data_IF_379063991545
#
_entry.id   IF_379063991545
#
_cell.length_a   1.000
_cell.length_b   1.000
_cell.length_c   1.000
_cell.angle_alpha   90.00
_cell.angle_beta   90.00
_cell.angle_gamma   90.00
#
_symmetry.space_group_name_H-M   'P 1'
#
loop_
_entity.id
_entity.type
_entity.pdbx_description
1 polymer ?
#
# COMPACT_ATOMS: atom_id res chain seq x y z
N UNK A 1 -8.08 6.11 -30.21
CA UNK A 1 -7.82 6.82 -28.77
C UNK A 1 -6.41 7.68 -28.31
N UNK A 2 -6.04 8.08 -27.78
CA UNK A 2 -4.70 9.08 -27.12
C UNK A 2 -4.23 8.42 -26.26
N UNK A 3 -2.87 8.11 -25.65
CA UNK A 3 -2.28 8.13 -24.13
C UNK A 3 -2.83 8.68 -23.52
N UNK A 4 -3.65 8.16 -21.85
CA UNK A 4 -3.99 9.30 -21.35
C UNK A 4 -4.11 8.72 -19.66
N UNK A 5 -3.76 9.68 -19.01
CA UNK A 5 -3.47 9.11 -17.27
C UNK A 5 -4.20 10.19 -16.81
N UNK A 6 -4.63 10.10 -15.67
CA UNK A 6 -5.18 10.66 -13.98
C UNK A 6 -6.07 9.92 -13.64
N UNK A 7 -6.66 10.63 -12.65
CA UNK A 7 -7.85 9.77 -12.00
C UNK A 7 -9.32 9.44 -12.38
N UNK A 8 -9.60 8.52 -12.14
CA UNK A 8 -10.95 7.71 -13.00
C UNK A 8 -12.02 8.21 -12.15
N UNK A 9 -13.17 9.17 -12.84
CA UNK A 9 -14.40 9.27 -11.88
C UNK A 9 -15.19 8.13 -11.68
N UNK A 10 -15.49 7.93 -10.42
CA UNK A 10 -16.57 7.03 -10.00
C UNK A 10 -18.00 7.14 -11.04
N UNK A 11 -18.46 8.30 -10.98
CA UNK A 11 -19.52 8.82 -11.99
C UNK A 11 -19.69 8.66 -13.16
N UNK A 12 -18.41 8.46 -14.20
CA UNK A 12 -18.03 8.33 -15.25
C UNK A 12 -17.45 7.33 -15.99
N UNK A 13 -17.20 6.26 -15.50
CA UNK A 13 -16.11 5.24 -16.17
C UNK A 13 -15.34 6.22 -17.50
N UNK A 14 -13.98 5.59 -17.58
CA UNK A 14 -13.85 6.01 -18.69
C UNK A 14 -13.36 8.11 -19.04
N UNK A 15 -14.07 8.19 -18.21
CA UNK A 15 -13.78 9.81 -18.34
C UNK A 15 -11.99 9.96 -17.12
N UNK A 16 -11.23 9.84 -17.30
CA UNK A 16 -9.97 10.79 -16.79
C UNK A 16 -9.67 12.20 -16.47
N UNK A 17 -9.84 12.35 -15.13
CA UNK A 17 -9.32 14.08 -15.07
C UNK A 17 -7.65 13.65 -14.53
N UNK A 18 -6.55 14.42 -15.62
CA UNK A 18 -4.97 14.61 -15.02
C UNK A 18 -5.14 15.46 -13.78
N UNK A 19 -4.29 14.84 -13.12
CA UNK A 19 -3.79 15.96 -12.17
C UNK A 19 -3.11 17.04 -12.17
N UNK A 20 -3.79 18.08 -11.88
CA UNK A 20 -3.14 19.35 -11.81
C UNK A 20 -1.60 20.33 -12.04
N UNK A 21 -0.93 19.26 -10.40
CA UNK A 21 0.33 19.42 -10.85
C UNK A 21 0.72 17.72 -10.27
N UNK A 22 1.49 17.27 -11.15
CA UNK A 22 1.93 15.73 -11.15
C UNK A 22 3.12 16.34 -10.60
N UNK A 23 3.67 16.16 -9.46
CA UNK A 23 4.86 16.92 -8.81
C UNK A 23 5.64 15.43 -8.53
N UNK A 24 6.16 15.31 -7.30
CA UNK A 24 6.52 13.49 -6.68
C UNK A 24 5.77 12.63 -6.45
N UNK A 25 4.25 13.02 -6.02
CA UNK A 25 3.31 12.46 -5.40
C UNK A 25 2.53 12.03 -5.96
N UNK A 26 1.99 10.82 -5.85
CA UNK A 26 0.12 10.30 -6.50
C UNK A 26 -0.26 9.81 -5.03
N UNK A 27 -1.49 10.46 -4.64
CA UNK A 27 -1.64 10.21 -3.46
C UNK A 27 -3.33 9.92 -4.27
N UNK A 28 -3.39 8.60 -3.39
CA UNK A 28 -4.90 7.79 -3.53
C UNK A 28 -5.78 7.81 -2.01
N UNK A 29 -6.83 7.78 -1.79
CA UNK A 29 -7.68 7.88 -0.97
C UNK A 29 -8.70 7.40 -0.84
N UNK A 30 -9.45 6.47 -0.23
CA UNK A 30 -10.75 5.47 0.30
C UNK A 30 -12.09 6.36 -0.16
N UNK A 31 -11.98 7.50 0.27
CA UNK A 31 -13.39 8.04 -0.41
C UNK A 31 -13.18 9.21 -2.00
N UNK A 32 -13.84 9.40 -2.69
CA UNK A 32 -13.68 10.46 -3.28
C UNK A 32 -13.40 10.50 -4.46
N UNK A 33 -12.77 11.55 -5.80
CA UNK A 33 -12.53 11.18 -7.06
C UNK A 33 -11.12 11.43 -7.33
N UNK A 34 -10.24 10.25 -5.91
CA UNK A 34 -8.90 10.15 -5.82
C UNK A 34 -8.84 8.78 -5.41
N UNK A 35 -9.52 7.95 -5.99
CA UNK A 35 -9.67 6.78 -5.49
C UNK A 35 -8.76 5.59 -6.30
N UNK A 36 -8.82 5.99 -7.60
CA UNK A 36 -8.44 5.10 -8.88
C UNK A 36 -7.70 5.80 -9.57
N UNK A 37 -6.17 5.88 -9.86
CA UNK A 37 -5.63 6.24 -10.99
C UNK A 37 -5.34 5.51 -11.86
N UNK A 38 -5.41 5.68 -12.97
CA UNK A 38 -5.89 4.90 -14.51
C UNK A 38 -4.77 5.72 -15.32
N UNK A 39 -4.35 4.53 -16.41
CA UNK A 39 -3.77 5.20 -17.56
C UNK A 39 -4.15 4.34 -18.52
N UNK A 40 -4.65 4.81 -19.94
CA UNK A 40 -5.07 4.19 -21.37
C UNK A 40 -3.74 4.31 -22.05
N UNK A 41 -3.69 3.28 -22.68
CA UNK A 41 -2.20 3.36 -23.87
C UNK A 41 -2.04 1.88 -23.93
N UNK A 42 -1.22 1.61 -24.55
CA UNK A 42 -0.27 0.41 -24.91
C UNK A 42 0.90 0.73 -23.79
N UNK A 43 0.88 -1.01 -23.12
CA UNK A 43 2.08 -1.48 -22.42
C UNK A 43 2.98 -0.46 -22.10
N UNK A 44 3.71 -0.32 -23.44
CA UNK A 44 4.89 0.50 -23.78
C UNK A 44 5.01 1.90 -22.97
N UNK A 45 3.80 2.61 -23.83
CA UNK A 45 3.86 4.24 -23.43
C UNK A 45 3.65 4.19 -22.01
N UNK A 46 2.95 3.55 -21.45
CA UNK A 46 2.60 3.09 -19.92
C UNK A 46 3.89 3.03 -19.09
N UNK A 47 5.06 1.94 -19.44
CA UNK A 47 6.44 1.49 -19.19
C UNK A 47 7.23 2.98 -19.17
N UNK A 48 7.36 3.75 -20.03
CA UNK A 48 7.81 4.66 -20.53
C UNK A 48 7.80 5.91 -20.29
N UNK A 49 6.06 5.84 -19.63
CA UNK A 49 5.66 7.03 -18.93
C UNK A 49 6.12 7.18 -17.63
N UNK A 50 6.12 5.76 -16.50
CA UNK A 50 6.56 5.64 -15.46
C UNK A 50 7.67 5.29 -15.21
N UNK A 51 8.76 5.30 -15.97
CA UNK A 51 10.46 5.80 -15.99
C UNK A 51 11.02 7.17 -16.13
N UNK A 52 10.45 7.93 -17.27
CA UNK A 52 10.19 9.03 -17.02
C UNK A 52 10.25 9.46 -15.50
N UNK A 53 9.05 9.14 -14.71
CA UNK A 53 8.54 9.89 -13.55
C UNK A 53 8.90 8.77 -12.51
N UNK A 54 10.82 7.80 -12.41
CA UNK A 54 10.52 7.32 -11.60
C UNK A 54 10.43 7.47 -9.84
N UNK A 55 10.62 8.96 -9.82
CA UNK A 55 10.76 9.20 -8.79
C UNK A 55 9.41 9.45 -7.89
N UNK A 56 8.22 9.43 -8.51
CA UNK A 56 6.99 9.89 -8.28
C UNK A 56 6.81 8.45 -7.21
N UNK A 57 6.07 8.94 -6.26
CA UNK A 57 5.78 8.07 -4.91
C UNK A 57 4.25 7.96 -5.24
N UNK A 58 3.69 6.54 -4.94
CA UNK A 58 2.89 6.37 -5.01
C UNK A 58 1.96 6.21 -3.32
N UNK A 59 1.01 7.24 -2.77
CA UNK A 59 0.61 7.01 -1.67
C UNK A 59 -0.77 7.30 -1.36
N UNK A 60 -0.99 6.17 -0.70
CA UNK A 60 -2.43 5.85 0.25
C UNK A 60 -2.91 6.44 1.45
N UNK A 61 -3.46 7.79 1.51
CA UNK A 61 -3.57 8.48 2.42
C UNK A 61 -4.88 8.07 2.95
N UNK A 62 -5.30 7.33 4.12
CA UNK A 62 -6.00 7.13 5.13
C UNK A 62 -6.75 7.90 6.13
N UNK A 63 -6.65 8.93 6.27
CA UNK A 63 -7.15 10.05 6.84
C UNK A 63 -7.97 11.30 6.70
N UNK A 64 -8.01 11.04 5.55
CA UNK A 64 -9.50 12.41 5.18
C UNK A 64 -10.55 12.33 6.29
N UNK A 65 -11.13 10.92 6.93
CA UNK A 65 -11.97 10.97 7.44
C UNK A 65 -12.17 10.52 9.27
N UNK A 66 -10.78 11.23 9.89
CA UNK A 66 -10.85 11.17 11.84
C UNK A 66 -10.49 10.02 11.97
N UNK A 67 -10.65 9.23 11.75
CA UNK A 67 -9.95 7.65 12.55
C UNK A 67 -9.06 7.66 13.13
N UNK A 68 -8.55 7.41 14.22
CA UNK A 68 -6.92 7.18 15.06
C UNK A 68 -6.72 5.92 14.82
N UNK A 69 -4.89 6.35 14.38
CA UNK A 69 -3.96 5.67 14.13
C UNK A 69 -3.70 3.82 14.62
N UNK A 70 -4.61 3.78 15.12
CA UNK A 70 -4.50 2.33 15.99
C UNK A 70 -5.02 0.98 15.03
N UNK A 71 -5.48 1.20 14.15
CA UNK A 71 -5.52 -0.04 12.98
C UNK A 71 -4.41 0.18 11.96
N UNK A 72 -3.49 -0.88 12.33
CA UNK A 72 -2.52 -1.78 11.33
C UNK A 72 -3.11 -2.14 9.76
N UNK A 73 -4.01 -1.67 9.23
CA UNK A 73 -3.67 -2.26 7.97
C UNK A 73 -2.77 -1.86 7.28
N UNK A 74 -2.02 -2.96 6.83
CA UNK A 74 -1.00 -2.74 6.09
C UNK A 74 -1.55 -1.79 4.72
N UNK A 75 -1.02 -0.60 4.30
CA UNK A 75 -1.58 0.40 3.28
C UNK A 75 -1.02 -0.06 2.04
N UNK A 76 -1.89 -1.16 1.45
CA UNK A 76 -1.12 -1.72 0.39
C UNK A 76 -2.00 -1.27 -1.03
N UNK A 77 -1.55 -0.93 -1.92
CA UNK A 77 -1.49 -0.30 -3.17
C UNK A 77 -1.44 -1.71 -4.22
N UNK A 78 -2.33 -1.48 -5.08
CA UNK A 78 -3.20 -2.50 -5.88
C UNK A 78 -2.40 -1.67 -7.57
N UNK A 79 -1.55 -2.33 -8.48
CA UNK A 79 -1.72 -2.50 -9.80
C UNK A 79 -2.10 -3.43 -10.60
N UNK A 80 -3.46 -2.88 -11.26
CA UNK A 80 -4.16 -3.78 -11.53
C UNK A 80 -3.93 -3.73 -13.67
N UNK A 81 -3.28 -4.55 -14.30
CA UNK A 81 -3.35 -4.55 -15.70
C UNK A 81 -4.73 -4.97 -16.31
N UNK A 82 -5.48 -4.63 -16.90
CA UNK A 82 -6.68 -4.96 -17.52
C UNK A 82 -6.78 -4.74 -18.94
N UNK A 83 -7.70 -5.65 -19.69
CA UNK A 83 -7.90 -5.78 -21.12
C UNK A 83 -8.87 -4.28 -21.16
N UNK A 84 -8.26 -3.69 -22.35
CA UNK A 84 -9.26 -2.45 -23.09
C UNK A 84 -9.44 -3.16 -24.16
N UNK A 85 -11.02 -2.92 -24.09
CA UNK A 85 -11.82 -2.99 -25.62
C UNK A 85 -11.40 -2.06 -26.24
N UNK A 86 -10.54 -1.96 -27.30
CA UNK A 86 -10.65 -0.74 -27.97
C UNK A 86 -11.88 -1.04 -29.44
N UNK A 87 -12.87 -0.55 -29.50
CA UNK A 87 -13.55 -0.80 -30.93
C UNK A 87 -12.97 -0.56 -32.31
N UNK A 88 -12.03 -0.20 -32.42
CA UNK A 88 -11.23 0.17 -33.53
C UNK A 88 -10.29 -0.92 -34.04
N UNK A 89 -9.99 -1.81 -32.74
CA UNK A 89 -9.34 -2.88 -33.39
C UNK A 89 -9.97 -4.07 -34.40
N UNK A 90 -9.57 -4.12 -35.73
CA UNK A 90 -9.81 -5.18 -37.00
C UNK A 90 -10.13 -6.14 -36.29
N UNK A 91 -10.88 -7.06 -36.50
CA UNK A 91 -10.63 -8.68 -36.14
C UNK A 91 -9.80 -9.73 -36.66
N UNK A 92 -8.86 -9.46 -37.45
CA UNK A 92 -8.13 -9.61 -37.88
C UNK A 92 -6.46 -9.59 -36.24
N UNK A 93 -6.72 -8.81 -36.10
CA UNK A 93 -5.79 -7.96 -34.67
C UNK A 93 -6.23 -8.61 -33.40
N UNK A 94 -7.45 -8.70 -33.23
CA UNK A 94 -8.20 -9.70 -32.05
C UNK A 94 -8.05 -10.89 -32.50
N UNK A 95 -7.82 -11.60 -33.43
CA UNK A 95 -7.78 -13.33 -33.61
C UNK A 95 -6.15 -13.41 -33.22
N UNK A 96 -5.27 -12.36 -34.01
CA UNK A 96 -4.07 -12.61 -33.58
C UNK A 96 -3.19 -12.47 -32.16
N UNK A 97 -4.42 -11.45 -31.57
CA UNK A 97 -4.28 -11.74 -29.70
C UNK A 97 -4.05 -12.96 -29.03
N UNK A 98 -5.40 -13.87 -29.51
CA UNK A 98 -4.73 -15.45 -29.26
C UNK A 98 -3.91 -16.11 -29.49
N UNK A 99 -2.92 -15.65 -30.20
CA UNK A 99 -1.56 -16.68 -30.45
C UNK A 99 -0.25 -16.08 -30.57
N UNK A 100 -0.13 -14.77 -31.16
CA UNK A 100 0.47 -13.37 -30.62
C UNK A 100 0.30 -12.02 -29.68
N UNK A 101 1.06 -12.30 -28.39
CA UNK A 101 1.10 -11.42 -27.17
C UNK A 101 1.42 -10.08 -28.05
N UNK A 102 0.58 -9.31 -28.87
CA UNK A 102 1.04 -8.03 -29.68
C UNK A 102 1.21 -6.94 -28.59
N UNK A 103 2.23 -7.00 -27.70
CA UNK A 103 2.69 -6.17 -26.65
C UNK A 103 2.58 -4.80 -27.14
N UNK A 104 2.97 -4.32 -28.53
CA UNK A 104 3.43 -3.22 -28.80
C UNK A 104 2.41 -2.69 -29.65
N UNK A 105 1.18 -3.11 -29.80
CA UNK A 105 -0.26 -2.75 -30.42
C UNK A 105 -1.26 -2.85 -29.91
N UNK A 106 -1.29 -4.05 -28.13
CA UNK A 106 -2.46 -3.84 -27.69
C UNK A 106 -2.73 -3.01 -26.53
N UNK A 107 -3.89 -2.61 -26.43
CA UNK A 107 -4.20 -1.55 -25.71
C UNK A 107 -4.62 -2.18 -24.82
N UNK A 108 -4.21 -1.38 -23.14
CA UNK A 108 -4.66 -1.80 -21.98
C UNK A 108 -5.33 -0.88 -21.08
N UNK A 109 -5.73 -1.23 -19.84
CA UNK A 109 -5.95 0.07 -18.64
C UNK A 109 -5.00 -0.53 -17.51
N UNK A 110 -4.82 0.16 -17.28
CA UNK A 110 -3.51 0.16 -15.83
C UNK A 110 -4.20 0.78 -14.72
N UNK A 111 -5.05 0.48 -13.70
CA UNK A 111 -5.18 0.91 -12.16
C UNK A 111 -4.32 0.54 -11.49
N UNK A 112 -4.30 1.98 -10.97
CA UNK A 112 -3.76 1.71 -9.58
C UNK A 112 -4.20 1.97 -8.11
N UNK A 113 -4.94 1.37 -7.13
CA UNK A 113 -6.00 1.68 -6.21
C UNK A 113 -5.70 1.22 -4.82
N UNK A 114 -5.90 1.53 -3.69
CA UNK A 114 -6.23 0.91 -2.34
C UNK A 114 -6.62 -0.51 -2.70
N UNK A 115 -5.66 -1.38 -1.94
CA UNK A 115 -6.11 -2.97 -1.84
C UNK A 115 -7.22 -2.74 -0.87
N UNK A 116 -8.46 -3.54 -1.49
CA UNK A 116 -9.58 -3.64 -0.71
C UNK A 116 -10.44 -5.31 -0.93
N UNK A 117 -10.28 -6.00 -0.02
CA UNK A 117 -10.12 -7.00 0.08
C UNK A 117 -11.71 -7.72 -0.49
N UNK A 118 -12.84 -6.92 0.05
CA UNK A 118 -14.44 -7.31 -0.22
C UNK A 118 -14.63 -6.98 -1.86
N UNK A 119 -13.90 -6.38 -3.05
CA UNK A 119 -13.80 -6.37 -4.01
C UNK A 119 -12.70 -6.74 -5.08
N UNK A 120 -11.43 -6.91 -4.50
CA UNK A 120 -10.40 -7.22 -5.27
C UNK A 120 -10.36 -8.64 -5.67
N UNK A 121 -11.47 -9.76 -5.35
CA UNK A 121 -11.46 -10.71 -6.11
C UNK A 121 -12.55 -10.76 -7.25
N UNK A 122 -13.66 -9.36 -7.23
CA UNK A 122 -14.24 -9.24 -8.00
C UNK A 122 -13.94 -8.74 -9.82
N UNK A 123 -12.62 -8.08 -9.39
CA UNK A 123 -12.00 -7.48 -10.38
C UNK A 123 -11.33 -8.34 -11.56
N UNK A 124 -11.62 -8.76 -12.84
CA UNK A 124 -11.14 -9.40 -13.54
C UNK A 124 -9.81 -8.51 -13.84
N UNK A 125 -8.51 -8.94 -14.06
CA UNK A 125 -7.07 -8.51 -14.77
C UNK A 125 -6.36 -9.57 -15.12
N UNK A 126 -5.70 -9.20 -15.84
CA UNK A 126 -4.30 -10.08 -16.80
C UNK A 126 -3.22 -9.88 -15.77
N UNK A 127 -3.21 -9.18 -15.38
CA UNK A 127 -1.94 -9.23 -13.85
C UNK A 127 -2.23 -8.45 -12.61
N UNK A 128 -2.03 -8.71 -11.33
CA UNK A 128 -2.07 -7.67 -10.43
C UNK A 128 -0.90 -7.56 -9.70
N UNK A 129 -0.20 -6.42 -9.59
CA UNK A 129 0.81 -6.59 -8.58
C UNK A 129 0.18 -5.45 -7.52
N UNK A 130 0.56 -6.29 -6.17
CA UNK A 130 0.81 -5.47 -4.77
C UNK A 130 2.02 -5.03 -4.29
N UNK A 131 1.63 -4.01 -3.73
CA UNK A 131 3.02 -3.09 -3.24
C UNK A 131 2.59 -2.24 -1.96
N UNK A 132 3.69 -2.18 -1.27
CA UNK A 132 3.43 -0.70 -0.38
C UNK A 132 3.11 0.36 -0.84
N UNK A 133 2.36 1.24 0.80
CA UNK A 133 1.75 2.55 -0.50
C UNK A 133 3.64 3.50 0.48
N UNK A 134 4.10 4.24 -0.38
CA UNK A 134 5.41 4.91 -0.18
C UNK A 134 6.03 4.57 -1.73
N UNK A 135 5.94 3.61 -2.22
CA UNK A 135 6.67 2.65 -3.28
C UNK A 135 6.89 3.84 -4.53
N UNK A 136 8.21 3.95 -5.06
CA UNK A 136 7.97 4.35 -6.07
C UNK A 136 8.22 4.04 -7.33
N UNK A 137 7.59 4.65 -8.44
CA UNK A 137 7.43 3.87 -9.65
C UNK A 137 8.67 3.45 -10.45
N UNK A 138 9.90 3.87 -9.96
CA UNK A 138 11.07 3.25 -10.49
C UNK A 138 11.36 2.47 -9.85
N UNK A 139 11.13 2.12 -8.64
CA UNK A 139 11.80 0.61 -7.50
C UNK A 139 10.42 -0.51 -8.71
N UNK A 140 9.06 -0.50 -8.95
CA UNK A 140 8.63 -1.23 -9.57
C UNK A 140 7.95 -1.59 -11.24
N UNK A 141 8.65 -0.21 -11.95
CA UNK A 141 8.98 -0.57 -13.34
C UNK A 141 9.36 -1.49 -13.96
N UNK A 142 10.21 -1.86 -13.60
CA UNK A 142 11.45 -3.16 -14.15
C UNK A 142 10.58 -4.32 -14.14
N UNK A 143 9.83 -4.62 -12.73
CA UNK A 143 8.79 -5.67 -12.08
C UNK A 143 7.62 -5.86 -13.18
N UNK A 144 7.07 -4.31 -13.50
CA UNK A 144 5.89 -4.18 -14.73
C UNK A 144 6.48 -4.83 -15.61
N UNK A 145 7.40 -4.19 -15.98
CA UNK A 145 7.87 -4.33 -17.10
C UNK A 145 8.08 -6.63 -18.03
N UNK A 146 8.88 -6.94 -16.82
CA UNK A 146 9.11 -8.34 -16.74
C UNK A 146 7.54 -8.89 -16.67
N UNK A 147 6.89 -8.76 -16.25
CA UNK A 147 5.59 -9.59 -15.70
C UNK A 147 4.96 -9.11 -16.87
N UNK A 148 4.92 -8.23 -17.38
CA UNK A 148 3.53 -7.64 -18.91
C UNK A 148 4.11 -8.24 -19.71
N UNK A 149 5.46 -8.64 -20.19
CA UNK A 149 5.84 -9.26 -21.09
C UNK A 149 6.09 -10.75 -20.76
N UNK A 150 6.01 -11.19 -20.19
CA UNK A 150 5.69 -12.73 -20.16
C UNK A 150 4.25 -13.13 -20.73
N UNK A 151 4.42 -14.34 -21.63
CA UNK A 151 3.53 -14.93 -22.48
C UNK A 151 1.97 -14.54 -21.52
N UNK A 152 0.94 -13.73 -22.27
CA UNK A 152 -0.13 -13.49 -21.97
C UNK A 152 -0.74 -15.29 -21.42
N UNK A 153 -1.01 -15.34 -20.37
CA UNK A 153 -2.23 -16.92 -20.22
C UNK A 153 -3.05 -16.77 -21.51
N UNK A 154 -3.19 -17.94 -21.96
CA UNK A 154 -4.07 -17.77 -23.36
C UNK A 154 -5.33 -18.16 -22.92
N UNK A 155 -6.38 -17.33 -24.15
CA UNK A 155 -7.89 -17.16 -23.33
C UNK A 155 -8.46 -18.26 -22.97
N UNK A 156 -7.99 -19.86 -23.36
CA UNK A 156 -8.23 -21.21 -22.81
C UNK A 156 -7.95 -21.29 -21.46
N UNK A 157 -6.51 -20.87 -21.38
CA UNK A 157 -6.11 -20.68 -19.59
C UNK A 157 -7.15 -19.62 -18.79
N UNK A 158 -7.35 -18.59 -19.31
CA UNK A 158 -8.08 -17.32 -18.29
C UNK A 158 -9.32 -18.34 -18.30
N UNK A 159 -10.27 -18.53 -19.10
CA UNK A 159 -11.14 -19.00 -19.23
C UNK A 159 -11.64 -20.42 -18.01
N UNK A 160 -10.39 -21.07 -18.57
CA UNK A 160 -10.25 -22.36 -17.12
C UNK A 160 -10.33 -21.78 -15.83
N UNK A 161 -9.38 -20.76 -15.70
CA UNK A 161 -8.68 -20.30 -14.42
C UNK A 161 -10.48 -19.55 -14.05
N UNK A 162 -11.31 -18.94 -14.83
CA UNK A 162 -12.55 -17.94 -14.42
C UNK A 162 -13.63 -19.20 -13.92
N UNK A 163 -13.44 -20.43 -14.70
CA UNK A 163 -14.35 -21.71 -14.71
C UNK A 163 -13.67 -22.34 -12.93
N UNK A 164 -12.54 -22.01 -12.88
CA UNK A 164 -12.12 -23.29 -11.27
C UNK A 164 -11.91 -22.09 -10.68
N UNK A 165 -12.38 -20.85 -10.66
CA UNK A 165 -12.02 -19.57 -9.43
C UNK A 165 -10.47 -19.47 -8.77
N UNK A 166 -9.46 -19.69 -9.85
CA UNK A 166 -8.25 -19.72 -9.70
C UNK A 166 -7.93 -17.99 -9.97
N UNK A 167 -7.53 -17.21 -9.15
CA UNK A 167 -6.99 -15.62 -8.81
C UNK A 167 -6.15 -15.50 -9.58
N UNK A 168 -6.67 -14.68 -10.16
CA UNK A 168 -5.16 -14.15 -11.44
C UNK A 168 -3.93 -14.02 -10.96
N UNK A 169 -2.83 -14.12 -11.73
CA UNK A 169 -1.58 -13.81 -11.34
C UNK A 169 -1.75 -12.69 -10.29
N UNK A 170 -1.30 -12.97 -9.07
CA UNK A 170 -0.72 -12.07 -8.16
C UNK A 170 0.66 -11.95 -7.48
N UNK A 171 1.04 -10.94 -7.62
CA UNK A 171 2.69 -10.90 -7.59
C UNK A 171 2.80 -10.21 -6.07
N UNK A 172 3.35 -10.13 -4.77
CA UNK A 172 3.02 -9.34 -3.49
C UNK A 172 4.82 -9.10 -3.98
N UNK A 173 5.38 -7.82 -3.79
CA UNK A 173 6.90 -7.53 -3.88
C UNK A 173 6.86 -7.12 -2.26
N UNK A 174 6.03 -7.23 -1.12
CA UNK A 174 6.02 -7.06 -0.08
C UNK A 174 6.11 -8.66 0.94
N UNK A 175 7.10 -8.90 1.33
CA UNK A 175 7.70 -9.59 2.37
C UNK A 175 8.72 -8.98 3.26
N UNK A 176 9.33 -7.50 3.43
CA UNK A 176 9.28 -7.14 4.33
C UNK A 176 8.90 -5.89 4.87
N UNK A 177 7.98 -6.57 6.01
CA UNK A 177 7.39 -5.71 7.26
C UNK A 177 8.69 -5.76 7.39
N UNK A 178 9.04 -4.65 8.64
CA UNK A 178 10.28 -5.11 9.83
C UNK A 178 9.89 -6.00 10.28
N UNK A 179 10.64 -6.81 10.42
CA UNK A 179 10.79 -8.16 11.46
C UNK A 179 10.46 -7.77 13.24
N UNK A 180 9.65 -7.35 13.66
CA UNK A 180 9.36 -7.07 14.58
C UNK A 180 9.22 -8.37 15.45
N UNK A 181 9.90 -8.81 17.10
CA UNK A 181 9.72 -9.38 17.91
C UNK A 181 10.77 -10.67 18.24
N UNK A 182 11.50 -10.15 19.53
CA UNK A 182 11.40 -10.88 20.75
C UNK A 182 10.82 -10.44 21.72
N UNK A 183 10.13 -10.59 22.22
CA UNK A 183 9.54 -10.05 24.38
C UNK A 183 10.38 -11.79 24.69
N UNK A 184 11.20 -11.10 25.22
CA UNK A 184 11.64 -11.79 26.82
C UNK A 184 10.76 -11.38 28.12
N UNK A 185 10.01 -12.18 28.37
CA UNK A 185 9.08 -12.40 29.28
C UNK A 185 9.01 -13.97 30.33
N UNK A 186 10.29 -13.94 30.77
CA UNK A 186 10.20 -15.14 32.26
C UNK A 186 11.23 -14.35 33.10
N UNK A 187 11.06 -14.38 34.14
CA UNK A 187 9.61 -14.20 35.31
C UNK A 187 10.35 -13.51 36.49
N UNK A 188 9.24 -13.13 37.01
CA UNK A 188 8.98 -12.16 38.84
C UNK A 188 10.45 -13.13 39.44
N UNK A 189 11.14 -11.37 39.44
CA UNK A 189 11.35 -11.33 41.24
C UNK A 189 11.48 -10.01 41.43
N UNK A 190 10.40 -9.59 42.36
CA UNK A 190 10.35 -8.84 43.06
C UNK A 190 11.56 -9.09 43.89
N UNK A 191 12.82 -7.99 44.02
CA UNK A 191 13.50 -8.05 44.96
C UNK A 191 13.38 -6.29 45.77
N UNK A 192 13.07 -6.49 46.64
CA UNK A 192 13.07 -5.39 47.70
C UNK A 192 14.76 -5.14 48.04
N UNK A 193 14.98 -3.83 48.10
CA UNK A 193 15.59 -3.04 48.84
C UNK A 193 16.10 -3.86 49.86
N UNK A 194 17.79 -4.46 50.22
CA UNK A 194 18.09 -4.75 51.35
C UNK A 194 18.03 -3.84 52.49
N UNK A 195 17.47 -4.38 53.47
CA UNK A 195 17.68 -3.94 54.61
C UNK A 195 18.96 -4.35 55.70
N UNK A 196 19.62 -3.40 55.96
CA UNK A 196 20.33 -3.65 57.51
C UNK A 196 20.99 -4.61 57.78
N UNK A 197 22.43 -4.43 58.20
CA UNK A 197 22.95 -4.63 59.69
C UNK A 197 24.22 -3.99 59.96
N UNK A 198 24.86 -3.45 60.55
CA UNK A 198 25.61 -3.08 61.56
C UNK A 198 25.74 -3.18 63.10
N UNK A 199 25.96 -3.87 63.92
CA UNK A 199 25.80 -3.98 64.74
C UNK A 199 25.61 -2.18 65.97
N UNK A 200 25.47 -2.04 66.52
CA UNK A 200 25.30 -1.66 68.15
C UNK A 200 24.91 -0.76 68.85
N UNK A 201 24.76 -1.23 69.87
CA UNK A 201 24.42 -0.33 71.24
C UNK A 201 23.88 0.88 71.38
N UNK A 202 23.02 1.26 72.40
CA UNK A 202 22.56 0.85 74.08
C UNK A 202 21.78 1.79 74.15
N UNK A 203 20.54 1.63 74.90
CA UNK A 203 19.32 1.79 76.06
C UNK A 203 19.50 3.17 75.82
N UNK A 204 18.47 4.29 76.19
CA UNK A 204 17.59 4.83 77.21
C UNK A 204 16.61 5.49 77.26
N UNK A 205 15.54 5.95 77.76
CA UNK A 205 14.67 5.94 78.28
C UNK A 205 14.16 7.48 77.62
N UNK A 206 12.78 8.52 77.20
CA UNK A 206 12.46 9.66 76.83
C UNK A 206 12.15 10.65 78.26
N UNK A 207 11.89 11.86 77.83
CA UNK A 207 11.04 12.45 78.30
C UNK A 207 11.39 13.92 77.88
N UNK A 208 10.07 14.62 77.43
CA UNK A 208 9.78 16.12 77.59
C UNK A 208 10.51 17.58 77.78
N UNK A 209 10.32 18.33 77.02
CA UNK A 209 10.46 19.92 77.63
C UNK A 209 9.75 20.62 76.44
N UNK A 210 8.72 21.54 77.06
CA UNK A 210 8.34 22.52 75.98
C UNK A 210 8.54 24.28 75.66
N UNK A 211 8.23 24.52 74.62
CA UNK A 211 8.98 25.36 73.70
C UNK A 211 8.78 27.12 74.37
N UNK A 212 8.90 28.23 74.05
CA UNK A 212 8.16 29.50 73.52
C UNK A 212 9.04 30.29 72.03
N UNK A 213 8.08 31.50 72.12
CA UNK A 213 7.63 31.95 70.69
C UNK A 213 8.32 33.26 70.88
N UNK A 214 8.74 33.79 69.21
CA UNK A 214 8.73 35.07 69.25
C UNK A 214 8.53 35.67 68.05
N UNK A 215 7.62 36.79 67.98
CA UNK A 215 6.85 37.81 67.00
C UNK A 215 8.07 38.64 66.36
N UNK A 216 7.32 38.87 65.07
CA UNK A 216 7.80 39.83 64.43
C UNK A 216 7.94 41.31 64.02
N UNK A 217 8.72 41.90 63.94
CA UNK A 217 9.34 43.79 63.48
C UNK A 217 9.75 43.52 62.41
N UNK A 218 9.06 44.45 60.98
CA UNK A 218 9.69 45.37 60.83
C UNK A 218 8.95 45.77 59.01
#
# INVERSE_FOLDING_TARGET
>A
MTFTYGYELETTPGRVVAPPLLNDKLSLSSSGNTSRFVFYGTRKEILDWMRDHANLRIEYNLFSDGRPASFQHPTEIIIDLQHLHDSEQSYFNYFKSFFVSDYVHERVKVEIRPKLNSKDHDIMTLYRLVSTSGVRLGDIVDDLDHYWHLPARSYYRQTLDMYNDIPGPQHVLSAHGPSSIRVGNEASVQTEPPKSMDHNQVDEKPTMTSPPPATPAH
#
